data_IF_478300612197
#
_entry.id   IF_478300612197
#
_cell.length_a   1.000
_cell.length_b   1.000
_cell.length_c   1.000
_cell.angle_alpha   90.00
_cell.angle_beta   90.00
_cell.angle_gamma   90.00
#
_symmetry.space_group_name_H-M   'P 1'
#
loop_
_entity.id
_entity.type
_entity.pdbx_description
1 polymer ?
#
# COMPACT_ATOMS: atom_id res chain seq x y z
N UNK A 1 6.33 -34.33 7.17
CA UNK A 1 5.75 -34.63 6.51
C UNK A 1 4.77 -33.07 6.05
N UNK A 2 5.44 -32.46 5.03
CA UNK A 2 4.71 -31.19 4.83
C UNK A 2 3.19 -31.70 4.59
N UNK A 3 2.34 -30.92 4.93
CA UNK A 3 1.03 -30.50 5.19
C UNK A 3 0.52 -30.11 3.72
N UNK A 4 0.59 -30.39 2.38
CA UNK A 4 0.28 -29.79 1.57
C UNK A 4 -1.40 -29.73 2.17
N UNK A 5 -1.62 -28.47 2.61
CA UNK A 5 -2.87 -28.04 2.76
C UNK A 5 -3.46 -27.56 1.20
N UNK A 6 -4.42 -28.54 0.36
CA UNK A 6 -5.13 -27.99 -0.69
C UNK A 6 -5.67 -26.63 -0.71
N UNK A 7 -5.85 -25.48 -1.43
CA UNK A 7 -6.32 -24.56 -1.01
C UNK A 7 -7.54 -24.68 -1.43
N UNK A 8 -8.73 -24.10 -0.70
CA UNK A 8 -9.82 -23.97 -1.40
C UNK A 8 -10.02 -23.35 -2.62
N UNK A 9 -11.25 -23.91 -3.14
CA UNK A 9 -11.35 -22.60 -4.54
C UNK A 9 -11.52 -20.90 -4.72
N UNK A 10 -12.37 -20.74 -3.44
CA UNK A 10 -12.12 -19.27 -2.70
C UNK A 10 -10.36 -19.06 -2.70
N UNK A 11 -9.87 -19.15 -2.15
CA UNK A 11 -8.52 -19.04 -1.56
C UNK A 11 -7.70 -18.84 -2.89
N UNK A 12 -7.83 -20.05 -3.52
CA UNK A 12 -6.81 -19.94 -5.10
C UNK A 12 -7.77 -18.38 -5.83
N UNK A 13 -8.41 -18.37 -6.02
CA UNK A 13 -9.53 -17.20 -6.92
C UNK A 13 -8.84 -15.83 -6.02
N UNK A 14 -8.69 -15.37 -4.84
CA UNK A 14 -8.09 -14.93 -4.07
C UNK A 14 -7.04 -14.79 -4.59
N UNK A 15 -6.06 -15.67 -4.04
CA UNK A 15 -4.46 -15.30 -4.26
C UNK A 15 -4.42 -15.24 -5.84
N UNK A 16 -4.74 -15.63 -6.82
CA UNK A 16 -4.66 -15.45 -8.28
C UNK A 16 -4.69 -14.28 -8.10
N UNK A 17 -6.19 -13.59 -7.95
CA UNK A 17 -6.05 -12.24 -8.28
C UNK A 17 -4.84 -11.17 -7.18
N UNK A 18 -4.45 -12.00 -6.18
CA UNK A 18 -3.66 -10.90 -5.54
C UNK A 18 -2.35 -10.89 -5.83
N UNK A 19 -1.86 -12.03 -6.77
CA UNK A 19 -0.07 -11.94 -7.25
C UNK A 19 -0.49 -11.01 -8.36
N UNK A 20 -1.44 -10.87 -9.76
CA UNK A 20 -1.33 -9.70 -10.52
C UNK A 20 -1.80 -8.64 -10.41
N UNK A 21 -2.40 -8.28 -8.79
CA UNK A 21 -2.38 -6.96 -8.38
C UNK A 21 -1.21 -6.31 -8.15
N UNK A 22 -0.33 -7.33 -6.88
CA UNK A 22 1.13 -7.42 -6.70
C UNK A 22 1.94 -7.37 -7.76
N UNK A 23 1.99 -7.54 -8.98
CA UNK A 23 3.03 -7.78 -9.90
C UNK A 23 2.32 -6.48 -10.71
N UNK A 24 1.14 -6.38 -10.99
CA UNK A 24 0.78 -4.56 -11.41
C UNK A 24 0.48 -3.16 -10.66
N UNK A 25 0.79 -3.37 -9.27
CA UNK A 25 1.55 -2.40 -8.75
C UNK A 25 3.27 -2.15 -8.80
N UNK A 26 4.18 -3.19 -8.58
CA UNK A 26 5.38 -3.29 -9.19
C UNK A 26 5.85 -2.97 -10.33
N UNK A 27 4.90 -3.52 -11.54
CA UNK A 27 5.33 -2.76 -12.76
C UNK A 27 4.48 -1.17 -13.00
N UNK A 28 3.84 -1.07 -12.18
CA UNK A 28 3.64 0.48 -12.19
C UNK A 28 4.70 1.80 -11.23
N UNK A 29 4.84 1.48 -10.21
CA UNK A 29 6.04 1.72 -9.45
C UNK A 29 6.90 2.63 -10.65
N UNK A 30 7.74 1.00 -10.88
CA UNK A 30 9.01 1.39 -11.68
C UNK A 30 8.95 1.72 -13.20
N UNK A 31 7.58 1.84 -13.73
CA UNK A 31 7.24 2.43 -14.89
C UNK A 31 6.97 4.31 -14.65
N UNK A 32 6.91 4.47 -13.50
CA UNK A 32 6.54 6.16 -13.03
C UNK A 32 8.14 6.64 -13.58
N UNK A 33 7.57 7.56 -14.29
CA UNK A 33 8.66 8.89 -14.82
C UNK A 33 8.73 9.97 -13.82
N UNK A 34 10.23 10.01 -13.31
CA UNK A 34 10.48 10.71 -12.66
C UNK A 34 11.41 11.82 -13.29
N UNK A 35 11.55 13.00 -12.30
CA UNK A 35 11.35 14.20 -12.44
C UNK A 35 12.47 15.02 -11.44
N UNK A 36 12.96 16.33 -11.56
CA UNK A 36 13.62 16.71 -10.67
C UNK A 36 12.22 17.12 -8.94
N UNK A 37 11.62 16.89 -9.21
CA UNK A 37 10.85 17.38 -8.06
C UNK A 37 10.61 16.10 -6.96
N UNK A 38 11.03 16.09 -5.71
CA UNK A 38 10.26 14.85 -4.67
C UNK A 38 9.04 14.95 -4.88
N UNK A 39 8.48 15.92 -4.64
CA UNK A 39 6.77 15.85 -4.86
C UNK A 39 5.96 14.84 -5.78
N UNK A 40 6.64 15.75 -6.87
CA UNK A 40 6.05 14.57 -8.28
C UNK A 40 6.72 13.02 -8.00
N UNK A 41 8.04 12.81 -7.85
CA UNK A 41 8.39 11.50 -7.78
C UNK A 41 7.65 10.79 -6.68
N UNK A 42 7.37 11.27 -5.82
CA UNK A 42 6.36 10.87 -4.42
C UNK A 42 5.09 10.43 -5.01
N UNK A 43 4.32 11.44 -5.75
CA UNK A 43 3.12 11.37 -6.25
C UNK A 43 2.83 10.14 -6.97
N UNK A 44 3.86 10.10 -8.31
CA UNK A 44 3.98 9.17 -9.62
C UNK A 44 4.02 7.73 -8.86
N UNK A 45 4.90 7.34 -8.17
CA UNK A 45 4.99 6.22 -7.36
C UNK A 45 4.37 5.72 -6.59
N UNK A 46 3.76 7.14 -5.53
CA UNK A 46 2.29 6.29 -4.57
C UNK A 46 1.21 5.63 -5.67
N UNK A 47 0.56 6.50 -6.63
CA UNK A 47 -0.34 6.72 -7.20
C UNK A 47 -0.79 5.17 -7.80
N UNK A 48 0.02 4.14 -8.41
CA UNK A 48 0.20 2.63 -8.39
C UNK A 48 -0.34 1.79 -7.42
N UNK A 49 0.39 1.98 -6.37
CA UNK A 49 0.26 1.83 -4.56
C UNK A 49 -1.09 1.93 -4.16
N UNK A 50 -1.80 2.98 -4.69
CA UNK A 50 -2.79 3.36 -3.54
C UNK A 50 -3.93 2.22 -4.42
N UNK A 51 -4.00 2.33 -5.71
CA UNK A 51 -4.95 1.36 -7.04
C UNK A 51 -4.72 0.34 -6.51
N UNK A 52 -3.84 0.09 -6.54
CA UNK A 52 -3.24 -1.23 -6.09
C UNK A 52 -4.14 -1.98 -4.62
N UNK A 53 -4.10 -1.14 -3.52
CA UNK A 53 -5.14 -1.32 -2.25
C UNK A 53 -6.29 -1.16 -2.69
N UNK A 54 -6.97 -0.42 -3.53
CA UNK A 54 -8.15 -0.16 -4.03
C UNK A 54 -8.46 -1.84 -4.62
N UNK A 55 -7.64 -2.12 -5.40
CA UNK A 55 -7.76 -3.58 -6.01
C UNK A 55 -7.88 -4.85 -4.65
N UNK A 56 -7.33 -4.72 -3.88
CA UNK A 56 -6.73 -5.71 -3.02
C UNK A 56 -8.47 -5.41 -1.80
N UNK A 57 -8.83 -4.75 -1.73
CA UNK A 57 -9.99 -4.94 -0.78
C UNK A 57 -11.02 -4.92 -1.71
N UNK A 58 -11.16 -4.59 -3.28
CA UNK A 58 -12.45 -4.94 -3.95
C UNK A 58 -12.26 -6.74 -4.15
N UNK A 59 -10.87 -7.53 -4.40
CA UNK A 59 -10.44 -9.26 -4.36
C UNK A 59 -11.21 -9.29 -3.00
N UNK A 60 -10.78 -8.97 -1.98
CA UNK A 60 -11.07 -9.17 -0.76
C UNK A 60 -13.03 -9.39 -0.63
N UNK A 61 -13.79 -8.14 -0.94
CA UNK A 61 -15.41 -8.39 -0.62
C UNK A 61 -15.81 -9.02 -1.71
N UNK A 62 -14.87 -9.60 -3.03
CA UNK A 62 -15.60 -10.98 -3.65
C UNK A 62 -15.78 -12.11 -2.95
N UNK A 63 -14.88 -12.33 -1.83
CA UNK A 63 -14.82 -13.57 -1.71
C UNK A 63 -14.75 -13.79 0.23
N UNK A 64 -14.77 -12.67 0.99
CA UNK A 64 -15.19 -12.75 2.55
C UNK A 64 -16.48 -12.35 2.69
N UNK A 65 -16.98 -13.19 3.72
CA UNK A 65 -18.26 -13.29 4.75
C UNK A 65 -17.58 -12.78 6.01
N UNK A 66 -16.58 -12.00 6.44
CA UNK A 66 -16.25 -11.36 7.77
C UNK A 66 -16.84 -10.23 7.62
N UNK A 67 -17.84 -9.93 8.37
CA UNK A 67 -18.24 -8.17 8.57
C UNK A 67 -17.67 -7.42 8.41
N UNK A 68 -16.75 -7.81 9.76
CA UNK A 68 -15.74 -6.73 10.17
C UNK A 68 -14.48 -6.46 9.18
N UNK A 69 -14.25 -7.68 8.65
CA UNK A 69 -13.15 -7.39 7.41
C UNK A 69 -13.62 -6.63 6.50
N UNK A 70 -14.49 -7.04 6.32
CA UNK A 70 -15.38 -6.28 4.84
C UNK A 70 -15.58 -4.99 5.18
N UNK A 71 -16.15 -4.29 6.06
CA UNK A 71 -16.21 -3.02 6.79
C UNK A 71 -14.69 -2.23 6.66
N UNK A 72 -14.00 -2.76 7.01
CA UNK A 72 -12.49 -2.28 6.70
C UNK A 72 -12.25 -2.02 5.76
N UNK A 73 -12.36 -3.26 4.93
CA UNK A 73 -12.11 -2.77 3.27
C UNK A 73 -12.67 -2.13 2.57
N UNK A 74 -14.01 -1.92 2.77
CA UNK A 74 -14.85 -0.99 2.01
C UNK A 74 -14.06 0.53 2.29
N UNK A 75 -14.07 0.54 3.79
CA UNK A 75 -13.57 2.02 4.08
C UNK A 75 -11.99 2.19 3.98
N UNK A 76 -11.12 1.49 3.80
CA UNK A 76 -10.14 1.49 2.83
C UNK A 76 -9.86 2.05 1.18
N UNK A 77 -10.44 1.14 0.72
CA UNK A 77 -10.86 0.80 -0.42
C UNK A 77 -11.50 2.49 -0.83
N UNK A 78 -12.39 3.30 -0.50
CA UNK A 78 -13.28 4.63 -0.58
C UNK A 78 -11.63 5.47 0.06
N UNK A 79 -11.50 5.47 0.62
CA UNK A 79 -10.37 6.62 1.39
C UNK A 79 -8.85 6.33 0.17
N UNK A 80 -8.65 5.15 -0.33
CA UNK A 80 -7.37 5.21 -1.52
C UNK A 80 -8.16 5.65 -2.59
N UNK A 81 -9.09 5.52 -3.10
CA UNK A 81 -9.68 6.21 -4.05
C UNK A 81 -9.57 7.90 -4.19
N UNK A 82 -10.10 8.28 -2.92
CA UNK A 82 -9.77 9.90 -2.69
C UNK A 82 -8.30 10.17 -3.07
N UNK A 83 -7.35 9.20 -2.41
CA UNK A 83 -6.28 9.50 -2.00
C UNK A 83 -5.81 9.90 -3.80
N UNK A 84 -6.31 8.70 -4.27
CA UNK A 84 -5.71 8.54 -5.78
C UNK A 84 -5.94 10.52 -6.37
N UNK A 85 -7.42 10.73 -6.11
CA UNK A 85 -7.99 12.22 -7.11
C UNK A 85 -7.10 13.17 -6.44
N UNK A 86 -6.80 12.88 -5.15
CA UNK A 86 -6.24 13.89 -4.05
C UNK A 86 -4.59 14.70 -4.71
N UNK A 87 -3.87 13.08 -5.31
CA UNK A 87 -2.42 13.08 -5.47
C UNK A 87 -2.17 13.72 -6.90
N UNK A 88 -3.63 13.00 -7.71
CA UNK A 88 -3.77 13.86 -9.28
C UNK A 88 -3.91 14.75 -9.24
N UNK A 89 -4.38 15.63 -8.46
CA UNK A 89 -4.95 16.92 -8.47
C UNK A 89 -3.44 17.85 -7.93
N UNK A 90 -2.73 17.43 -7.38
CA UNK A 90 -1.30 17.90 -6.05
C UNK A 90 -0.54 18.02 -7.62
N UNK A 91 -0.18 16.98 -8.65
CA UNK A 91 0.55 17.25 -9.64
C UNK A 91 0.98 18.13 -10.54
N UNK A 92 -0.07 19.38 -10.77
CA UNK A 92 1.01 20.73 -11.20
C UNK A 92 1.89 21.54 -10.24
N UNK A 93 1.44 22.08 -9.40
CA UNK A 93 2.43 22.05 -8.28
C UNK A 93 3.69 21.52 -7.60
N UNK A 94 3.39 20.31 -7.82
CA UNK A 94 4.49 19.24 -7.80
C UNK A 94 4.93 19.33 -8.85
N UNK A 95 4.79 19.73 -10.07
CA UNK A 95 6.16 19.64 -10.87
C UNK A 95 6.71 21.28 -10.64
N UNK A 96 6.38 21.80 -10.59
CA UNK A 96 6.62 23.45 -10.55
C UNK A 96 7.79 23.44 -9.58
N UNK A 97 7.90 22.36 -8.57
CA UNK A 97 9.01 22.54 -7.55
C UNK A 97 9.69 21.74 -7.93
N UNK A 98 11.57 22.28 -7.83
CA UNK A 98 12.49 21.65 -8.01
C UNK A 98 13.15 21.25 -6.93
N UNK A 99 13.88 20.15 -6.57
CA UNK A 99 14.70 19.59 -5.48
C UNK A 99 16.14 19.64 -5.74
N UNK A 100 16.60 19.61 -4.86
CA UNK A 100 18.56 19.62 -4.96
C UNK A 100 18.74 18.59 -5.02
N UNK A 101 19.90 18.24 -6.23
CA UNK A 101 20.01 16.87 -6.56
C UNK A 101 20.50 16.05 -5.52
N UNK A 102 21.09 16.14 -4.25
CA UNK A 102 21.56 15.38 -3.34
C UNK A 102 20.23 14.77 -2.92
N UNK A 103 19.13 15.63 -2.55
CA UNK A 103 17.94 15.08 -1.75
C UNK A 103 17.05 14.24 -2.57
N UNK A 104 17.19 15.26 -4.00
CA UNK A 104 16.46 13.77 -5.06
C UNK A 104 16.94 12.44 -4.79
N UNK A 105 18.39 12.23 -4.84
CA UNK A 105 18.79 10.66 -4.97
C UNK A 105 18.68 10.47 -3.49
N UNK A 106 18.99 10.91 -2.53
CA UNK A 106 18.89 10.66 -0.98
C UNK A 106 17.55 10.02 -0.91
N UNK A 107 16.63 10.92 -1.31
CA UNK A 107 14.76 10.44 -1.17
C UNK A 107 14.69 9.04 -2.41
N UNK A 108 14.88 9.26 -3.28
CA UNK A 108 14.89 7.98 -4.83
C UNK A 108 15.37 6.38 -3.78
N UNK A 109 16.75 6.96 -3.86
CA UNK A 109 17.18 5.32 -3.14
C UNK A 109 16.34 5.06 -1.78
N UNK A 110 16.19 6.06 -1.04
CA UNK A 110 15.30 5.53 0.30
C UNK A 110 14.25 5.23 0.27
N UNK A 111 13.21 5.38 -1.02
CA UNK A 111 12.06 5.21 -1.61
C UNK A 111 11.95 3.89 -2.18
N UNK A 112 13.08 3.05 -2.77
CA UNK A 112 13.23 2.10 -3.72
C UNK A 112 13.61 1.08 -2.51
N UNK A 113 14.16 1.43 -1.26
CA UNK A 113 14.63 0.67 -0.32
C UNK A 113 13.13 0.18 0.50
N UNK A 114 12.46 0.91 0.66
CA UNK A 114 10.66 0.72 1.54
C UNK A 114 10.16 0.03 0.78
N UNK A 115 9.94 0.34 -1.03
CA UNK A 115 9.07 0.04 -1.67
C UNK A 115 9.65 -2.09 -1.95
N UNK A 116 10.77 -2.22 -2.21
CA UNK A 116 11.25 -3.37 -1.70
C UNK A 116 11.14 -4.34 -0.60
N UNK A 117 11.41 -3.55 0.45
CA UNK A 117 10.83 -3.89 1.46
C UNK A 117 9.67 -4.69 1.54
N UNK A 118 8.53 -3.41 1.66
CA UNK A 118 7.16 -4.24 0.98
C UNK A 118 6.84 -5.12 0.39
N UNK A 119 7.50 -5.07 -0.78
CA UNK A 119 7.15 -5.75 -1.69
C UNK A 119 7.34 -7.58 -1.42
N UNK A 120 8.65 -7.52 -0.86
CA UNK A 120 9.14 -8.86 -0.07
C UNK A 120 8.43 -8.91 0.99
N UNK A 121 8.18 -8.39 1.94
CA UNK A 121 7.19 -8.59 2.91
C UNK A 121 5.47 -9.04 2.56
N UNK A 122 5.16 -8.39 1.36
CA UNK A 122 3.82 -8.79 0.81
C UNK A 122 3.81 -10.33 0.26
N UNK A 123 4.57 -10.65 -0.55
CA UNK A 123 5.08 -11.58 -1.21
C UNK A 123 5.44 -13.37 -0.23
N UNK A 124 5.88 -12.62 0.82
CA UNK A 124 6.09 -13.85 1.76
C UNK A 124 5.13 -13.96 2.40
N UNK A 125 3.98 -13.60 2.39
CA UNK A 125 2.92 -14.08 3.14
C UNK A 125 2.32 -15.41 2.87
N UNK A 126 2.27 -16.79 4.03
CA UNK A 126 2.31 -17.78 4.00
C UNK A 126 0.59 -18.25 3.08
N UNK A 127 0.37 -18.82 2.20
CA UNK A 127 -0.51 -19.12 1.49
C UNK A 127 -1.47 -19.90 1.94
N UNK A 128 -2.76 -19.92 2.37
CA UNK A 128 -3.89 -20.55 3.44
C UNK A 128 -5.18 -20.20 3.05
N UNK A 129 -5.71 -21.11 3.22
CA UNK A 129 -7.60 -20.96 3.31
C UNK A 129 -7.90 -19.74 3.89
N UNK A 130 -7.62 -19.27 4.87
CA UNK A 130 -7.97 -17.88 5.31
C UNK A 130 -8.01 -17.28 5.22
N UNK A 131 -8.97 -16.23 3.76
CA UNK A 131 -8.68 -15.17 3.08
C UNK A 131 -8.48 -13.90 3.71
N UNK A 132 -9.59 -13.75 4.75
CA UNK A 132 -9.15 -12.98 5.61
C UNK A 132 -8.18 -12.28 6.27
N UNK A 133 -7.45 -13.35 6.74
CA UNK A 133 -6.10 -13.58 7.60
C UNK A 133 -5.06 -12.97 6.12
N UNK A 134 -5.00 -13.75 4.91
CA UNK A 134 -4.02 -13.52 3.89
C UNK A 134 -4.56 -11.71 4.06
N UNK A 135 -5.75 -11.35 3.62
CA UNK A 135 -5.55 -10.10 3.09
C UNK A 135 -4.84 -9.27 4.37
N UNK A 136 -5.44 -9.20 5.93
CA UNK A 136 -5.07 -8.48 6.47
C UNK A 136 -3.24 -8.58 6.25
N UNK A 137 -2.71 -9.65 6.23
CA UNK A 137 -1.18 -9.99 6.49
C UNK A 137 -0.56 -9.69 5.54
N UNK A 138 -1.33 -9.26 4.20
CA UNK A 138 -0.92 -8.77 3.03
C UNK A 138 -1.02 -7.01 2.93
N UNK A 139 -1.91 -6.79 3.80
CA UNK A 139 -2.35 -5.29 3.78
C UNK A 139 -1.47 -4.53 4.62
N UNK A 140 -0.80 -5.35 5.52
CA UNK A 140 -0.34 -4.45 7.11
C UNK A 140 1.27 -4.01 6.02
N UNK A 141 1.74 -5.24 5.11
CA UNK A 141 2.69 -4.27 5.35
C UNK A 141 3.00 -3.49 4.24
N UNK A 142 1.69 -3.50 2.70
CA UNK A 142 1.68 -2.21 2.03
C UNK A 142 1.22 -1.20 3.09
N UNK A 143 0.63 -0.87 3.76
CA UNK A 143 0.54 0.52 4.88
C UNK A 143 1.88 0.62 5.46
N UNK A 144 2.50 -0.48 5.72
CA UNK A 144 4.00 0.12 6.30
C UNK A 144 4.66 0.78 5.27
N UNK A 145 5.03 0.08 4.18
CA UNK A 145 5.50 1.03 2.94
C UNK A 145 5.42 1.97 2.88
N UNK A 146 3.85 2.47 2.73
CA UNK A 146 3.08 4.03 2.28
C UNK A 146 3.42 5.14 3.32
N UNK A 147 3.12 4.39 4.56
CA UNK A 147 3.56 5.51 6.03
C UNK A 147 5.31 5.52 5.71
N UNK A 148 5.54 4.95 5.87
CA UNK A 148 7.75 5.29 5.73
C UNK A 148 7.60 5.62 4.69
N UNK A 149 7.37 5.61 3.21
CA UNK A 149 7.63 6.51 1.88
C UNK A 149 6.81 7.99 2.59
N UNK A 150 6.05 8.51 2.94
CA UNK A 150 4.98 9.46 3.21
C UNK A 150 5.74 10.66 4.17
N UNK A 151 6.48 9.21 5.23
CA UNK A 151 7.65 10.18 6.52
C UNK A 151 8.40 10.42 6.02
N UNK A 152 9.26 9.62 4.51
CA UNK A 152 10.49 10.08 4.29
C UNK A 152 10.58 11.40 3.38
N UNK A 153 9.23 11.48 2.14
CA UNK A 153 9.09 12.62 1.83
C UNK A 153 9.16 13.85 2.34
N UNK A 154 8.22 13.94 3.48
CA UNK A 154 8.02 15.38 4.63
C UNK A 154 9.33 15.29 5.45
N UNK A 155 10.76 14.64 4.88
CA UNK A 155 12.01 15.33 5.52
C UNK A 155 12.68 16.24 4.15
N UNK A 156 12.07 16.63 3.25
CA UNK A 156 12.59 17.34 2.31
C UNK A 156 11.92 18.48 1.75
N UNK A 157 11.79 19.10 1.12
CA UNK A 157 10.65 20.18 0.92
C UNK A 157 10.10 19.54 0.01
N UNK A 158 8.62 20.02 0.23
CA UNK A 158 7.36 19.24 -0.81
C UNK A 158 6.58 20.08 -0.88
N UNK A 159 5.79 19.94 -1.98
CA UNK A 159 4.50 21.14 -2.50
C UNK A 159 3.61 21.35 -1.57
N UNK A 160 3.49 22.71 -1.29
CA UNK A 160 2.47 22.92 -0.08
C UNK A 160 0.86 21.86 0.09
N UNK A 161 0.51 21.96 -1.26
CA UNK A 161 -0.60 21.07 -0.88
C UNK A 161 -0.13 19.27 -0.65
N UNK A 162 0.76 18.63 -1.42
CA UNK A 162 1.46 17.46 -0.91
C UNK A 162 1.30 17.12 0.58
N UNK A 163 2.06 18.05 1.24
CA UNK A 163 2.40 18.00 2.72
C UNK A 163 1.25 17.82 4.02
N UNK A 164 0.02 18.49 3.97
CA UNK A 164 -1.27 17.47 4.25
C UNK A 164 -1.62 16.19 4.21
N UNK A 165 -1.54 16.24 3.22
CA UNK A 165 -1.89 14.91 2.33
C UNK A 165 -1.06 13.88 2.97
N UNK A 166 0.38 13.78 3.25
CA UNK A 166 1.00 13.05 3.56
C UNK A 166 1.12 12.45 5.40
N UNK A 167 0.86 13.85 6.10
CA UNK A 167 0.75 13.81 7.24
C UNK A 167 -1.13 13.25 7.49
N UNK A 168 -2.16 13.17 6.64
CA UNK A 168 -3.47 12.50 6.70
C UNK A 168 -3.02 11.12 6.65
N UNK A 169 -2.34 10.95 5.31
CA UNK A 169 -2.05 9.39 5.19
C UNK A 169 -1.25 8.80 6.19
N UNK A 170 -0.11 9.22 6.86
CA UNK A 170 0.53 8.94 8.07
C UNK A 170 -0.55 8.43 9.23
N UNK A 171 -1.24 9.14 9.78
CA UNK A 171 -2.19 9.13 10.70
C UNK A 171 -3.15 8.08 10.13
N UNK A 172 -3.83 8.12 9.26
CA UNK A 172 -5.16 7.08 8.98
C UNK A 172 -4.17 5.89 8.98
N UNK A 173 -3.30 5.96 7.76
CA UNK A 173 -2.37 3.97 7.71
C UNK A 173 -1.81 3.60 8.70
N UNK A 174 -1.46 4.67 10.24
CA UNK A 174 -1.42 4.29 11.29
C UNK A 174 -2.47 3.48 12.25
N UNK A 175 -3.55 4.26 11.85
CA UNK A 175 -4.46 3.65 12.65
C UNK A 175 -5.49 2.09 12.02
N UNK A 176 -5.10 2.37 10.96
CA UNK A 176 -5.63 1.23 10.23
C UNK A 176 -4.82 -0.06 10.78
N UNK A 177 -3.41 0.10 10.24
CA UNK A 177 -2.56 -0.93 10.76
C UNK A 177 -2.76 -1.45 12.58
N UNK A 178 -2.97 -0.96 13.01
CA UNK A 178 -3.35 -0.88 14.49
C UNK A 178 -4.70 -1.58 14.44
N UNK A 179 -5.38 -1.09 13.66
CA UNK A 179 -7.12 -2.11 13.75
C UNK A 179 -6.84 -3.29 13.50
N UNK A 180 -6.01 -3.61 11.87
CA UNK A 180 -5.81 -5.30 11.26
C UNK A 180 -5.31 -5.79 12.50
N UNK A 181 -3.73 -5.11 13.32
CA UNK A 181 -3.52 -6.17 14.12
C UNK A 181 -4.03 -7.05 15.28
N UNK A 182 -5.26 -5.62 15.62
CA UNK A 182 -5.99 -6.00 17.06
C UNK A 182 -7.03 -7.35 16.11
N UNK A 183 -7.05 -7.10 14.92
CA UNK A 183 -8.17 -8.28 14.24
C UNK A 183 -7.86 -9.37 14.27
N UNK A 184 -6.38 -9.72 13.71
CA UNK A 184 -5.34 -10.83 13.67
C UNK A 184 -5.52 -11.20 15.16
N UNK A 185 -4.97 -10.23 16.15
CA UNK A 185 -4.49 -10.65 18.00
C UNK A 185 -5.91 -11.35 18.46
N UNK A 186 -7.64 -10.68 17.85
CA UNK A 186 -8.27 -11.30 18.26
C UNK A 186 -8.74 -12.49 17.92
N UNK A 187 -8.56 -13.22 16.95
CA UNK A 187 -8.66 -13.81 16.11
C UNK A 187 -7.55 -15.69 16.43
N UNK A 188 -6.56 -15.31 17.51
CA UNK A 188 -5.57 -15.96 17.80
C UNK A 188 -4.51 -16.10 16.45
N UNK A 189 -4.79 -15.05 15.70
CA UNK A 189 -3.92 -15.14 14.47
C UNK A 189 -2.81 -14.43 14.85
N UNK A 190 -1.44 -14.66 15.20
CA UNK A 190 -0.87 -14.11 15.77
C UNK A 190 0.16 -13.41 14.46
N UNK A 191 0.95 -12.13 14.58
CA UNK A 191 1.64 -11.48 13.42
C UNK A 191 2.25 -12.27 13.98
N UNK A 192 3.44 -12.31 13.24
CA UNK A 192 4.81 -12.90 13.12
C UNK A 192 5.83 -11.68 13.16
#
# INVERSE_FOLDING_TARGET
MANTYLLSDEAKRYLCCYYQILDGMIQGVSAARLTQSISHNYIVQSIPQHRAAVRLCRNLLEVSNDGAVRRLAQRVAAREAEAVEALEAELPSADELTSPQMDLRLFQRRADLISREMYTQMGAVPEGNQVDVLFLRQLIPHRQGGLNTARTALRYEVSAGLAPLLRSAIDTQGREMWQMRAMLNRRGWQTA
#
